data_IF_393506200303
#
_entry.id   IF_393506200303
#
_cell.length_a   1.000
_cell.length_b   1.000
_cell.length_c   1.000
_cell.angle_alpha   90.00
_cell.angle_beta   90.00
_cell.angle_gamma   90.00
#
_symmetry.space_group_name_H-M   'P 1'
#
loop_
_entity.id
_entity.type
_entity.pdbx_description
1 polymer ?
#
# COMPACT_ATOMS: atom_id res chain seq x y z
N UNK A 1 31.52 23.87 -13.15
CA UNK A 1 33.26 23.54 -12.35
C UNK A 1 34.05 24.25 -11.86
N UNK A 2 34.16 25.40 -12.55
CA UNK A 2 35.50 26.77 -12.28
C UNK A 2 35.11 27.02 -10.50
N UNK A 3 34.18 27.20 -10.35
CA UNK A 3 33.97 27.83 -8.62
C UNK A 3 34.83 26.92 -8.24
N UNK A 4 34.21 25.31 -8.47
CA UNK A 4 34.87 24.46 -7.18
C UNK A 4 36.16 24.56 -7.28
N UNK A 5 36.85 24.31 -8.41
CA UNK A 5 38.27 24.41 -8.71
C UNK A 5 38.72 25.85 -7.94
N UNK A 6 38.60 26.88 -7.94
CA UNK A 6 38.81 28.05 -7.55
C UNK A 6 38.52 27.75 -5.83
N UNK A 7 37.77 27.73 -5.63
CA UNK A 7 37.24 27.46 -4.35
C UNK A 7 37.95 26.33 -3.25
N UNK A 8 38.30 25.16 -4.02
CA UNK A 8 39.49 24.44 -3.65
C UNK A 8 40.54 24.90 -2.94
N UNK A 9 41.35 25.63 -4.57
CA UNK A 9 42.37 26.18 -4.23
C UNK A 9 42.61 27.05 -2.84
N UNK A 10 41.69 28.43 -2.41
CA UNK A 10 41.08 28.78 -1.76
C UNK A 10 40.83 28.54 -0.31
N UNK A 11 40.62 27.30 -0.49
CA UNK A 11 40.29 26.87 1.25
C UNK A 11 41.66 26.09 1.62
N UNK A 12 42.45 25.71 0.76
CA UNK A 12 43.95 24.92 1.33
C UNK A 12 44.90 26.08 2.12
N UNK A 13 44.31 27.32 2.17
CA UNK A 13 44.89 28.34 2.60
C UNK A 13 44.57 28.72 3.67
N UNK A 14 43.02 28.06 4.39
CA UNK A 14 42.42 29.53 5.63
C UNK A 14 42.09 27.76 6.26
N UNK A 15 41.58 28.85 7.60
CA UNK A 15 41.54 28.30 8.84
C UNK A 15 40.31 27.35 8.66
N UNK A 16 40.35 25.88 9.60
CA UNK A 16 39.73 25.18 9.88
C UNK A 16 37.89 25.58 9.58
N UNK A 17 37.33 26.42 10.10
CA UNK A 17 35.96 26.72 10.11
C UNK A 17 35.39 27.17 8.05
N UNK A 18 36.39 27.83 7.64
CA UNK A 18 35.98 27.93 6.21
C UNK A 18 36.05 26.83 5.48
N UNK A 19 36.84 25.66 5.54
CA UNK A 19 36.51 24.53 4.65
C UNK A 19 35.29 23.47 5.68
N UNK A 20 35.33 24.06 6.78
CA UNK A 20 33.74 23.05 7.37
C UNK A 20 32.60 23.46 6.90
N UNK A 21 32.01 25.00 6.51
CA UNK A 21 31.35 25.96 6.20
C UNK A 21 31.07 25.20 4.87
N UNK A 22 32.40 24.87 3.89
CA UNK A 22 32.47 24.67 2.76
C UNK A 22 31.51 22.80 2.08
N UNK A 23 32.28 22.01 3.06
CA UNK A 23 31.34 21.02 3.05
C UNK A 23 29.71 21.05 3.30
N UNK A 24 29.56 21.60 4.55
CA UNK A 24 28.35 22.32 4.47
C UNK A 24 27.24 22.38 3.59
N UNK A 25 27.87 23.20 3.01
CA UNK A 25 27.43 24.48 1.27
C UNK A 25 27.91 23.21 0.48
N UNK A 26 28.04 22.35 0.48
CA UNK A 26 27.91 20.83 -0.93
C UNK A 26 27.09 19.55 -0.51
N UNK A 27 26.76 19.49 1.37
CA UNK A 27 25.48 19.09 1.43
C UNK A 27 24.15 19.07 1.26
N UNK A 28 24.09 20.96 1.49
CA UNK A 28 23.07 21.41 1.35
C UNK A 28 22.14 20.64 0.28
N UNK A 29 22.85 20.83 -0.73
CA UNK A 29 22.08 20.83 -2.34
C UNK A 29 22.01 18.98 -2.55
N UNK A 30 22.70 18.18 -1.78
CA UNK A 30 22.66 16.98 -2.35
C UNK A 30 21.21 16.21 -1.26
N UNK A 31 20.82 16.81 0.32
CA UNK A 31 19.72 16.74 0.86
C UNK A 31 18.44 17.26 0.14
N UNK A 32 18.55 18.56 -0.48
CA UNK A 32 17.42 18.74 -1.01
C UNK A 32 16.96 18.11 -2.62
N UNK A 33 18.16 17.61 -3.03
CA UNK A 33 17.89 16.23 -4.15
C UNK A 33 17.23 15.41 -3.49
N UNK A 34 17.74 14.79 -2.41
CA UNK A 34 16.73 13.65 -1.34
C UNK A 34 15.11 14.21 -1.35
N UNK A 35 15.03 15.29 -0.88
CA UNK A 35 13.59 15.75 -0.74
C UNK A 35 12.61 15.70 -1.90
N UNK A 36 13.34 16.34 -3.34
CA UNK A 36 12.63 16.51 -4.38
C UNK A 36 12.71 15.09 -5.07
N UNK A 37 13.60 13.70 -4.54
CA UNK A 37 13.25 12.61 -4.56
C UNK A 37 11.85 11.99 -3.67
N UNK A 38 11.40 12.28 -2.50
CA UNK A 38 10.51 12.14 -1.67
C UNK A 38 9.30 12.49 -2.31
N UNK A 39 9.57 13.80 -2.81
CA UNK A 39 8.04 14.25 -3.32
C UNK A 39 7.47 13.81 -4.79
N UNK A 40 8.50 13.25 -5.26
CA UNK A 40 8.32 12.50 -6.91
C UNK A 40 7.53 11.13 -6.38
N UNK A 41 8.18 10.73 -4.67
CA UNK A 41 7.61 9.36 -4.34
C UNK A 41 6.00 9.61 -4.03
N UNK A 42 5.61 10.71 -3.30
CA UNK A 42 4.71 10.71 -2.93
C UNK A 42 3.44 10.97 -3.67
N UNK A 43 3.66 11.88 -5.12
CA UNK A 43 3.18 12.01 -5.75
C UNK A 43 2.41 11.18 -7.17
N UNK A 44 3.38 10.12 -6.61
CA UNK A 44 3.32 9.10 -7.50
C UNK A 44 2.35 7.85 -6.71
N UNK A 45 2.54 7.96 -5.18
CA UNK A 45 1.33 7.39 -4.68
C UNK A 45 0.40 7.58 -4.32
N UNK A 46 0.12 8.70 -4.69
CA UNK A 46 -1.10 9.89 -4.61
C UNK A 46 -2.00 9.38 -6.08
N UNK A 47 -1.06 9.50 -7.38
CA UNK A 47 -1.81 8.95 -8.29
C UNK A 47 -2.06 7.72 -8.61
N UNK A 48 -1.83 6.43 -7.67
CA UNK A 48 -2.04 5.21 -7.55
C UNK A 48 -3.61 5.56 -6.78
N UNK A 49 -3.47 6.35 -5.73
CA UNK A 49 -4.71 6.08 -5.06
C UNK A 49 -5.79 6.90 -5.39
N UNK A 50 -5.26 8.34 -6.73
CA UNK A 50 -6.52 9.01 -7.29
C UNK A 50 -7.36 7.73 -8.43
N UNK A 51 -6.35 6.70 -9.15
CA UNK A 51 -6.83 5.99 -9.91
C UNK A 51 -7.39 4.76 -9.75
N UNK A 52 -7.85 4.48 -8.39
CA UNK A 52 -8.31 3.05 -7.70
C UNK A 52 -9.92 3.16 -8.33
N UNK A 53 -9.48 2.24 -9.43
CA UNK A 53 -10.78 1.84 -10.09
C UNK A 53 -10.63 0.53 -9.89
N UNK A 54 -11.96 -0.56 -9.38
CA UNK A 54 -12.24 -1.83 -9.32
C UNK A 54 -11.58 -2.44 -10.62
N UNK A 55 -11.24 -2.14 -12.24
CA UNK A 55 -10.45 -2.85 -13.28
C UNK A 55 -9.00 -2.69 -13.17
N UNK A 56 -8.20 -2.05 -12.36
CA UNK A 56 -6.79 -1.75 -12.43
C UNK A 56 -6.29 -2.84 -11.06
N UNK A 57 -6.79 -3.15 -10.25
CA UNK A 57 -6.25 -3.40 -8.69
C UNK A 57 -4.57 -4.61 -8.58
N UNK A 58 -4.88 -5.37 -9.71
CA UNK A 58 -3.34 -5.92 -8.87
C UNK A 58 -2.14 -5.67 -10.04
N UNK A 59 -2.63 -4.51 -11.02
CA UNK A 59 -1.38 -4.24 -11.42
C UNK A 59 -0.78 -2.67 -10.27
N UNK A 60 -2.15 -1.78 -9.65
CA UNK A 60 -1.81 -1.28 -8.97
C UNK A 60 -0.94 -1.88 -7.65
N UNK A 61 -1.21 -2.93 -7.41
CA UNK A 61 -0.51 -3.59 -6.08
C UNK A 61 0.38 -3.65 -6.09
N UNK A 62 1.06 -4.50 -7.06
CA UNK A 62 2.86 -4.32 -7.47
C UNK A 62 3.31 -3.16 -7.43
N UNK A 63 2.88 -2.03 -7.92
CA UNK A 63 3.38 -0.52 -8.18
C UNK A 63 3.59 -0.60 -6.66
N UNK A 64 2.28 -0.34 -5.89
CA UNK A 64 2.17 0.16 -4.43
C UNK A 64 3.49 -0.49 -3.76
N UNK A 65 3.82 -1.75 -3.34
CA UNK A 65 4.91 -2.34 -3.17
C UNK A 65 6.51 -2.01 -3.59
N UNK A 66 6.79 -1.54 -5.01
CA UNK A 66 7.92 -0.68 -5.24
C UNK A 66 7.59 0.91 -4.83
N UNK A 67 6.78 1.46 -4.74
CA UNK A 67 6.94 2.13 -3.58
C UNK A 67 6.84 2.39 -2.54
N UNK A 68 6.73 1.18 -1.67
CA UNK A 68 6.79 0.91 -0.48
C UNK A 68 8.19 0.82 -0.34
N UNK A 69 8.79 0.01 -1.24
CA UNK A 69 10.51 -0.90 -0.91
C UNK A 69 11.12 0.82 -0.88
N UNK A 70 10.66 1.64 -2.19
CA UNK A 70 11.61 2.82 -2.20
C UNK A 70 11.64 3.68 -1.28
N UNK A 71 9.97 3.67 -0.67
CA UNK A 71 10.09 4.89 0.52
C UNK A 71 11.34 4.36 1.85
N UNK A 72 11.30 2.69 1.67
CA UNK A 72 12.08 2.12 2.92
C UNK A 72 13.15 2.34 3.20
N UNK A 73 13.80 1.83 1.74
CA UNK A 73 15.71 2.79 1.20
C UNK A 73 16.19 4.17 1.76
N UNK A 74 15.09 4.48 1.16
CA UNK A 74 15.04 6.55 1.44
C UNK A 74 14.85 7.20 2.85
N UNK A 75 13.92 6.39 4.00
CA UNK A 75 13.40 6.27 5.08
C UNK A 75 15.03 5.93 5.68
N UNK A 76 16.10 5.28 5.25
CA UNK A 76 17.29 4.62 6.06
C UNK A 76 18.22 5.37 5.28
N UNK A 77 18.33 5.54 4.00
CA UNK A 77 19.51 7.11 4.34
C UNK A 77 19.00 8.36 4.50
N UNK A 78 18.02 8.47 4.94
CA UNK A 78 17.50 10.30 5.31
C UNK A 78 18.13 9.82 6.71
N UNK A 79 17.65 8.64 7.20
CA UNK A 79 17.94 8.30 8.96
C UNK A 79 19.15 8.60 8.99
N UNK A 80 20.37 7.57 8.46
CA UNK A 80 21.94 7.40 8.56
C UNK A 80 22.02 9.07 8.11
N UNK A 81 21.89 9.79 7.21
CA UNK A 81 22.38 11.35 7.07
C UNK A 81 21.61 12.10 8.52
N UNK A 82 20.68 12.25 8.69
CA UNK A 82 20.55 12.87 10.29
C UNK A 82 21.30 12.48 11.27
N UNK A 83 21.66 11.02 11.64
CA UNK A 83 22.76 10.16 12.54
C UNK A 83 23.73 11.29 12.82
N UNK A 84 24.55 11.16 11.09
CA UNK A 84 25.85 12.03 10.71
C UNK A 84 25.68 13.28 10.92
N UNK A 85 24.47 13.88 10.40
CA UNK A 85 24.34 15.32 10.81
C UNK A 85 24.36 15.54 12.86
N UNK A 86 24.18 14.84 13.46
CA UNK A 86 23.97 15.26 14.95
C UNK A 86 25.08 14.61 15.55
N UNK A 87 26.03 13.76 14.94
CA UNK A 87 27.37 13.18 15.34
C UNK A 87 28.78 14.86 15.06
N UNK A 88 28.42 15.43 13.90
CA UNK A 88 29.01 16.77 13.45
C UNK A 88 28.48 17.58 14.63
N UNK A 89 27.16 17.81 15.07
CA UNK A 89 27.14 18.97 16.17
C UNK A 89 27.51 18.50 17.22
N UNK A 90 28.13 17.20 17.73
CA UNK A 90 28.27 16.80 18.68
C UNK A 90 29.40 16.61 18.69
N UNK A 91 30.56 16.63 17.41
CA UNK A 91 32.07 16.61 17.76
C UNK A 91 32.14 18.16 18.16
N UNK A 92 31.50 19.03 17.24
CA UNK A 92 32.31 20.58 17.39
C UNK A 92 31.97 21.25 18.51
N UNK A 93 30.81 20.18 19.33
CA UNK A 93 30.86 20.75 21.35
C UNK A 93 32.22 20.02 21.79
N UNK A 94 32.20 18.53 21.39
CA UNK A 94 33.02 18.23 22.40
C UNK A 94 34.77 18.49 22.17
N UNK A 95 35.51 18.72 20.41
CA UNK A 95 36.45 19.38 20.37
C UNK A 95 37.43 20.38 20.19
N UNK A 96 36.00 21.79 21.24
CA UNK A 96 36.92 22.93 21.61
C UNK A 96 36.71 23.69 19.92
N UNK A 97 36.54 23.14 19.03
CA UNK A 97 36.40 23.84 17.36
C UNK A 97 35.25 24.54 17.55
N UNK A 98 35.61 25.88 17.72
CA UNK A 98 34.62 27.12 17.56
C UNK A 98 33.78 27.12 16.31
N UNK A 99 32.93 26.16 15.72
CA UNK A 99 31.90 26.70 14.94
C UNK A 99 31.42 27.99 15.07
N UNK A 100 31.72 28.83 13.92
CA UNK A 100 31.24 30.57 13.85
C UNK A 100 29.50 30.14 13.73
N UNK A 101 28.96 30.94 14.22
CA UNK A 101 27.51 31.33 14.00
C UNK A 101 26.74 31.21 12.61
N UNK A 102 27.42 31.16 11.66
CA UNK A 102 27.24 30.96 10.26
C UNK A 102 26.95 29.49 10.04
N UNK A 103 28.43 28.66 10.53
CA UNK A 103 28.45 27.24 10.22
C UNK A 103 27.45 26.62 11.25
N UNK A 104 27.34 27.31 12.68
CA UNK A 104 25.83 26.40 13.17
C UNK A 104 24.35 26.92 12.59
N UNK A 105 24.45 27.63 11.98
CA UNK A 105 23.20 27.71 11.57
C UNK A 105 22.68 27.29 10.10
N UNK A 106 23.96 26.90 9.45
CA UNK A 106 23.72 25.72 8.39
C UNK A 106 23.74 24.48 8.42
N UNK A 107 24.59 23.98 9.76
CA UNK A 107 23.99 22.63 10.45
C UNK A 107 22.94 22.54 10.84
N UNK A 108 22.09 23.41 11.60
CA UNK A 108 20.33 23.64 11.62
C UNK A 108 19.47 23.56 11.12
N UNK A 109 19.91 24.24 9.18
CA UNK A 109 19.15 23.99 8.40
C UNK A 109 19.03 23.23 7.84
N UNK A 110 20.27 22.25 7.67
CA UNK A 110 20.50 20.98 7.22
C UNK A 110 19.35 19.76 7.88
N UNK A 111 19.63 20.12 9.17
CA UNK A 111 18.54 18.71 10.48
C UNK A 111 17.65 19.37 10.30
N UNK A 112 16.83 20.61 9.79
CA UNK A 112 15.82 20.84 9.66
C UNK A 112 15.12 19.91 8.42
N UNK A 113 16.01 20.67 7.37
CA UNK A 113 15.15 19.86 6.19
C UNK A 113 15.34 18.51 5.84
N UNK A 114 16.86 17.61 6.57
CA UNK A 114 16.80 15.91 6.90
C UNK A 114 15.45 15.83 7.63
N UNK A 115 15.07 16.43 8.92
CA UNK A 115 13.88 16.17 9.87
C UNK A 115 12.54 15.91 8.85
N UNK A 116 12.41 17.04 7.91
CA UNK A 116 11.31 17.38 6.50
C UNK A 116 10.99 15.51 5.88
N UNK A 117 12.04 15.79 6.09
CA UNK A 117 12.20 14.28 4.69
C UNK A 117 11.90 12.99 4.95
N UNK A 118 12.08 13.13 6.91
CA UNK A 118 12.23 11.78 7.46
C UNK A 118 10.35 12.09 7.61
N UNK A 119 9.48 12.79 8.03
CA UNK A 119 8.47 12.95 8.02
C UNK A 119 7.76 12.64 7.19
N UNK A 120 7.96 13.33 5.92
CA UNK A 120 7.47 13.25 4.72
C UNK A 120 7.33 12.13 4.17
N UNK A 121 8.35 11.16 4.02
CA UNK A 121 8.45 9.64 4.06
C UNK A 121 7.48 8.60 4.96
N UNK A 122 7.57 9.28 6.20
CA UNK A 122 6.54 8.30 7.37
C UNK A 122 5.04 8.93 6.59
N UNK A 123 4.70 9.92 6.33
CA UNK A 123 3.33 9.99 5.38
C UNK A 123 2.85 8.87 4.41
N UNK A 124 4.21 8.66 3.31
CA UNK A 124 3.94 7.89 1.99
C UNK A 124 4.06 6.57 3.09
N UNK A 125 4.70 6.33 4.10
CA UNK A 125 4.67 4.78 4.38
C UNK A 125 3.30 4.46 4.92
N UNK A 126 2.92 4.96 5.71
CA UNK A 126 1.93 5.50 6.83
C UNK A 126 0.50 4.92 5.20
N UNK A 127 0.20 6.14 4.19
CA UNK A 127 -0.82 5.74 3.40
C UNK A 127 -0.59 4.69 2.36
N UNK A 128 0.57 4.16 1.92
CA UNK A 128 1.07 3.01 1.39
C UNK A 128 0.36 1.78 2.20
N UNK A 129 0.77 1.98 3.79
CA UNK A 129 0.06 0.13 4.77
C UNK A 129 -1.24 0.59 4.57
N UNK A 130 -2.06 1.65 4.98
CA UNK A 130 -3.53 1.66 5.11
C UNK A 130 -4.45 1.26 3.45
N UNK A 131 -3.42 1.58 2.45
CA UNK A 131 -3.98 1.71 1.25
C UNK A 131 -3.43 -0.27 0.79
N UNK A 132 -2.50 -0.86 1.13
CA UNK A 132 -2.66 -2.53 0.97
C UNK A 132 -3.37 -2.99 2.15
N UNK A 133 -4.09 -2.54 3.21
CA UNK A 133 -4.47 -3.08 4.14
C UNK A 133 -6.44 -3.31 3.83
N UNK A 134 -6.68 -1.74 2.73
CA UNK A 134 -8.11 -1.32 1.94
C UNK A 134 -7.43 -2.69 0.58
N UNK A 135 -6.37 -3.13 0.06
CA UNK A 135 -6.48 -3.85 -0.64
C UNK A 135 -7.02 -5.55 -0.60
N UNK A 136 -6.54 -5.66 0.90
CA UNK A 136 -6.08 -6.85 1.44
C UNK A 136 -8.36 -7.31 1.46
N UNK A 137 -8.74 -6.40 2.18
CA UNK A 137 -10.65 -6.50 2.36
C UNK A 137 -10.85 -6.19 0.78
N UNK A 138 -10.87 -5.67 -0.15
CA UNK A 138 -11.05 -5.81 -1.70
C UNK A 138 -10.89 -6.95 -2.21
N UNK A 139 -9.63 -7.81 -1.72
CA UNK A 139 -9.61 -9.18 -2.18
C UNK A 139 -10.33 -9.97 -1.37
N UNK A 140 -10.22 -9.99 0.06
CA UNK A 140 -10.88 -10.81 0.66
C UNK A 140 -12.91 -10.65 0.24
N UNK A 141 -13.15 -9.49 0.02
CA UNK A 141 -14.66 -9.36 -0.36
C UNK A 141 -14.71 -9.82 -2.21
N UNK A 142 -13.82 -9.86 -2.89
CA UNK A 142 -14.22 -10.34 -3.90
C UNK A 142 -14.32 -12.27 -3.58
N UNK A 143 -13.39 -12.51 -2.72
CA UNK A 143 -13.29 -13.93 -2.76
C UNK A 143 -14.50 -14.50 -2.21
N UNK A 144 -14.94 -13.90 -0.86
CA UNK A 144 -16.26 -13.81 -0.32
C UNK A 144 -17.23 -13.74 -1.66
N UNK A 145 -17.39 -13.02 -2.50
CA UNK A 145 -18.39 -13.25 -3.54
C UNK A 145 -18.56 -14.15 -4.26
N UNK A 146 -17.61 -14.41 -4.86
CA UNK A 146 -16.94 -15.87 -5.09
C UNK A 146 -17.61 -16.97 -5.24
N UNK A 147 -16.82 -16.76 -3.69
CA UNK A 147 -17.72 -18.48 -2.81
C UNK A 147 -18.74 -18.59 -2.98
N UNK A 148 -19.61 -17.43 -2.58
CA UNK A 148 -20.87 -17.14 -2.33
C UNK A 148 -21.10 -17.48 -3.85
N UNK A 149 -21.14 -16.99 -5.22
CA UNK A 149 -21.86 -17.51 -6.28
C UNK A 149 -21.67 -19.06 -6.59
N UNK A 150 -20.59 -19.63 -6.27
CA UNK A 150 -20.38 -20.42 -6.54
C UNK A 150 -21.13 -21.81 -5.59
N UNK A 151 -20.84 -21.44 -4.42
CA UNK A 151 -21.96 -22.29 -3.34
C UNK A 151 -23.37 -21.74 -3.51
N UNK A 152 -24.06 -20.59 -3.76
CA UNK A 152 -25.60 -21.09 -4.71
C UNK A 152 -25.84 -21.68 -5.51
N UNK A 153 -24.56 -21.40 -6.68
CA UNK A 153 -25.31 -22.56 -7.75
C UNK A 153 -25.17 -23.89 -7.66
N UNK A 154 -24.00 -24.44 -6.85
CA UNK A 154 -24.11 -25.86 -6.63
C UNK A 154 -25.00 -26.41 -5.96
N UNK A 155 -25.90 -24.97 -4.99
CA UNK A 155 -27.00 -26.01 -4.38
C UNK A 155 -27.99 -26.36 -5.02
N UNK A 156 -28.44 -24.65 -6.11
CA UNK A 156 -29.63 -24.82 -7.21
C UNK A 156 -29.70 -25.85 -7.99
N UNK A 157 -28.26 -26.16 -8.19
CA UNK A 157 -28.01 -27.12 -9.48
C UNK A 157 -28.14 -28.59 -8.89
N UNK A 158 -28.41 -28.86 -7.41
CA UNK A 158 -28.04 -30.21 -6.62
C UNK A 158 -29.51 -30.49 -6.22
N UNK A 159 -30.82 -29.82 -6.46
CA UNK A 159 -31.94 -29.78 -6.10
C UNK A 159 -32.47 -30.74 -7.38
N UNK A 160 -32.67 -30.46 -9.00
CA UNK A 160 -32.97 -31.78 -9.86
C UNK A 160 -32.80 -32.82 -9.54
N UNK A 161 -31.42 -33.02 -9.57
CA UNK A 161 -30.49 -34.69 -9.62
C UNK A 161 -31.69 -35.24 -8.43
N UNK A 162 -31.92 -34.57 -7.40
CA UNK A 162 -32.41 -35.27 -5.76
C UNK A 162 -33.51 -35.82 -5.96
N UNK A 163 -34.55 -34.93 -6.60
CA UNK A 163 -36.18 -34.93 -7.00
C UNK A 163 -35.90 -35.77 -8.33
N UNK A 164 -35.63 -36.08 -9.24
CA UNK A 164 -35.15 -36.87 -10.34
C UNK A 164 -34.90 -37.83 -9.87
N UNK A 165 -34.06 -38.33 -8.94
CA UNK A 165 -33.67 -39.66 -8.14
C UNK A 165 -34.63 -40.24 -7.60
N UNK A 166 -35.08 -39.41 -6.41
CA UNK A 166 -36.81 -40.17 -5.55
C UNK A 166 -38.01 -40.53 -6.86
N UNK A 167 -38.39 -39.90 -7.57
CA UNK A 167 -39.48 -40.06 -8.62
C UNK A 167 -38.54 -40.93 -9.70
N UNK A 168 -37.24 -41.18 -10.03
CA UNK A 168 -36.64 -42.41 -11.57
C UNK A 168 -36.55 -43.67 -10.23
N UNK A 169 -36.83 -43.51 -9.49
CA UNK A 169 -36.65 -45.18 -7.92
C UNK A 169 -38.25 -45.25 -8.49
N UNK A 170 -38.73 -46.50 -8.66
CA UNK A 170 -39.80 -47.12 -9.20
C UNK A 170 -40.13 -47.44 -7.62
N UNK A 171 -40.33 -46.24 -6.76
CA UNK A 171 -41.11 -46.31 -5.11
C UNK A 171 -41.92 -45.68 -5.46
N UNK A 172 -43.41 -46.54 -4.99
CA UNK A 172 -44.49 -46.33 -4.51
C UNK A 172 -44.54 -44.88 -3.86
N UNK A 173 -44.87 -43.58 -4.35
CA UNK A 173 -44.81 -42.64 -3.54
C UNK A 173 -46.49 -42.23 -3.63
N UNK A 174 -46.84 -42.07 -2.31
CA UNK A 174 -48.35 -41.72 -1.79
C UNK A 174 -48.81 -40.52 -2.75
N UNK A 175 -48.10 -39.71 -3.03
CA UNK A 175 -48.84 -38.62 -3.03
C UNK A 175 -48.89 -38.08 -4.60
N UNK A 176 -48.56 -39.15 -5.80
CA UNK A 176 -48.42 -38.97 -7.26
C UNK A 176 -49.25 -39.95 -7.91
N UNK A 177 -50.31 -40.77 -8.08
CA UNK A 177 -50.62 -41.58 -8.48
C UNK A 177 -51.47 -41.04 -10.27
N UNK A 178 -50.69 -40.57 -11.12
CA UNK A 178 -51.89 -40.52 -12.65
C UNK A 178 -50.97 -39.95 -13.48
N UNK A 179 -51.36 -39.78 -14.68
CA UNK A 179 -50.30 -39.13 -16.18
C UNK A 179 -49.64 -37.94 -15.98
N UNK A 180 -50.42 -36.91 -14.84
CA UNK A 180 -49.78 -36.06 -14.89
C UNK A 180 -48.44 -36.05 -13.42
N UNK A 181 -47.89 -36.91 -12.84
CA UNK A 181 -47.17 -36.81 -12.32
C UNK A 181 -45.35 -36.37 -12.43
N UNK A 182 -45.17 -36.11 -13.90
CA UNK A 182 -43.83 -35.56 -13.88
C UNK A 182 -44.25 -34.12 -14.40
N UNK A 183 -45.56 -33.69 -14.17
CA UNK A 183 -46.02 -31.76 -14.16
C UNK A 183 -45.97 -31.46 -12.38
N UNK A 184 -46.52 -32.50 -11.50
CA UNK A 184 -45.97 -32.62 -10.05
C UNK A 184 -44.78 -32.41 -9.35
N UNK A 185 -43.70 -33.34 -10.42
CA UNK A 185 -42.45 -33.35 -9.96
C UNK A 185 -41.66 -31.93 -10.57
N UNK A 186 -41.93 -31.21 -11.19
CA UNK A 186 -41.37 -30.07 -11.80
C UNK A 186 -41.98 -28.86 -10.88
N UNK A 187 -42.87 -28.96 -10.20
CA UNK A 187 -43.36 -27.65 -9.64
C UNK A 187 -42.73 -27.90 -8.30
N UNK A 188 -42.75 -29.23 -7.28
CA UNK A 188 -42.33 -29.33 -6.66
C UNK A 188 -40.90 -28.97 -6.28
N UNK A 189 -39.96 -29.50 -7.32
CA UNK A 189 -38.68 -28.84 -7.91
C UNK A 189 -38.32 -27.64 -7.94
N UNK A 190 -39.68 -26.70 -8.44
CA UNK A 190 -39.42 -25.31 -8.68
C UNK A 190 -39.57 -24.03 -7.39
N UNK A 191 -40.57 -25.27 -6.25
CA UNK A 191 -40.90 -24.43 -5.09
C UNK A 191 -39.66 -24.63 -3.82
N UNK A 192 -39.28 -25.97 -4.03
CA UNK A 192 -37.61 -26.11 -3.51
C UNK A 192 -36.72 -25.33 -3.45
N UNK A 193 -36.48 -24.89 -4.97
CA UNK A 193 -35.45 -24.34 -5.54
C UNK A 193 -35.57 -22.58 -5.24
N UNK A 194 -37.09 -22.47 -5.08
CA UNK A 194 -37.48 -20.70 -4.57
C UNK A 194 -37.29 -20.85 -3.07
N UNK A 195 -37.58 -21.69 -2.53
CA UNK A 195 -37.96 -21.72 -0.83
C UNK A 195 -36.14 -21.88 -0.38
N UNK A 196 -35.35 -22.31 -1.38
CA UNK A 196 -33.92 -22.41 -0.90
C UNK A 196 -33.41 -20.87 -1.17
N UNK A 197 -33.80 -20.46 -2.34
CA UNK A 197 -33.22 -18.98 -2.76
C UNK A 197 -33.23 -17.62 -1.69
N UNK A 198 -34.85 -17.82 -1.64
CA UNK A 198 -35.08 -17.07 -0.08
C UNK A 198 -34.21 -17.27 1.16
N UNK A 199 -34.11 -18.97 1.49
CA UNK A 199 -33.55 -18.80 2.82
C UNK A 199 -32.22 -18.22 2.50
N UNK A 200 -31.18 -18.29 1.23
CA UNK A 200 -30.01 -17.99 1.05
C UNK A 200 -29.93 -16.18 0.99
N UNK A 201 -30.61 -15.99 0.14
CA UNK A 201 -31.13 -14.71 0.21
C UNK A 201 -30.86 -13.82 1.67
N UNK A 202 -31.95 -14.31 2.45
CA UNK A 202 -32.21 -13.87 3.86
C UNK A 202 -30.84 -13.78 4.91
N UNK A 203 -30.57 -15.32 4.60
CA UNK A 203 -28.99 -15.10 5.61
C UNK A 203 -27.97 -14.99 4.98
N UNK A 204 -27.31 -15.07 3.94
CA UNK A 204 -26.34 -13.92 3.43
C UNK A 204 -26.33 -12.96 2.67
N UNK A 205 -27.39 -11.66 3.47
CA UNK A 205 -28.01 -10.61 3.56
C UNK A 205 -27.28 -9.07 4.37
N UNK A 206 -26.05 -9.94 5.48
CA UNK A 206 -25.71 -9.53 6.68
C UNK A 206 -24.15 -9.50 6.60
#
# INVERSE_FOLDING_TARGET
MRFVNDTIADLRTKSFDKRMAFVLDLLLPIIRKYIGRVTKLEYRADQIQSNLTAKSRMKHLNELTLINQDAIYLRSAIQENSDCFSDIKSISKDTNVSFDKTCNRKLHNIQLETNQASRMIGLISESVDQLSSTYDRLINNNLNDIMRFLTIWSLLLAVPPIVSGFYGMNMHLPLVTGSLSWVASLVLTGILMLALLIYLHNHHSV
#
